data_IF_077148236838
#
_entry.id   IF_077148236838
#
_cell.length_a   1.000
_cell.length_b   1.000
_cell.length_c   1.000
_cell.angle_alpha   90.00
_cell.angle_beta   90.00
_cell.angle_gamma   90.00
#
_symmetry.space_group_name_H-M   'P 1'
#
loop_
_entity.id
_entity.type
_entity.pdbx_description
1 polymer ?
#
# COMPACT_ATOMS: atom_id res chain seq x y z
N UNK A 1 -1.27 21.13 -0.71
CA UNK A 1 -2.47 21.57 -0.06
C UNK A 1 -3.26 21.45 0.34
N UNK A 2 -3.92 20.79 -0.79
CA UNK A 2 -4.94 19.65 -0.85
C UNK A 2 -5.22 18.53 -0.44
N UNK A 3 -3.95 17.18 -0.07
CA UNK A 3 -4.02 16.30 0.91
C UNK A 3 -4.06 16.69 1.99
N UNK A 4 -3.54 17.23 2.31
CA UNK A 4 -3.33 17.46 3.99
C UNK A 4 -4.44 18.22 4.50
N UNK A 5 -5.26 18.80 3.31
CA UNK A 5 -6.54 19.45 4.34
C UNK A 5 -7.53 18.27 4.34
N UNK A 6 -7.78 17.31 3.52
CA UNK A 6 -8.42 15.92 3.10
C UNK A 6 -8.04 15.57 4.13
N UNK A 7 -6.94 14.84 4.65
CA UNK A 7 -6.56 14.31 5.98
C UNK A 7 -6.70 14.80 7.77
N UNK A 8 -6.78 16.20 7.30
CA UNK A 8 -7.16 16.89 8.46
C UNK A 8 -8.67 17.15 8.78
N UNK A 9 -9.29 16.93 8.03
CA UNK A 9 -10.78 17.05 7.80
C UNK A 9 -11.49 14.84 8.01
N UNK A 10 -10.42 13.93 7.88
CA UNK A 10 -10.69 12.69 8.06
C UNK A 10 -11.40 12.18 6.87
N UNK A 11 -11.13 13.24 5.57
CA UNK A 11 -11.23 11.94 4.52
C UNK A 11 -10.77 10.74 4.17
N UNK A 12 -11.58 9.52 3.61
CA UNK A 12 -10.85 8.43 3.44
C UNK A 12 -9.68 8.49 2.62
N UNK A 13 -8.36 8.16 2.18
CA UNK A 13 -7.50 8.29 1.48
C UNK A 13 -6.77 7.08 0.67
N UNK A 14 -7.62 6.32 -0.02
CA UNK A 14 -6.95 5.42 -0.87
C UNK A 14 -5.61 5.61 -1.67
N UNK A 15 -4.51 4.75 -1.34
CA UNK A 15 -3.64 4.99 -2.51
C UNK A 15 -3.52 4.86 -4.12
N UNK A 16 -3.17 5.86 -4.65
CA UNK A 16 -3.48 5.74 -6.12
C UNK A 16 -2.12 6.23 -6.78
N UNK A 17 -1.32 6.38 -7.81
CA UNK A 17 -0.40 6.46 -8.07
C UNK A 17 -0.46 7.81 -10.00
N UNK A 18 -1.88 7.53 -10.37
CA UNK A 18 -2.04 7.68 -11.74
C UNK A 18 -1.04 7.07 -12.48
N UNK A 19 -0.62 6.03 -12.44
CA UNK A 19 0.95 5.59 -13.35
C UNK A 19 0.06 4.61 -14.73
N UNK A 20 0.45 4.97 -15.55
CA UNK A 20 0.09 4.60 -16.94
C UNK A 20 0.48 5.78 -18.12
N UNK A 21 1.12 7.04 -17.64
CA UNK A 21 0.86 8.00 -18.71
C UNK A 21 2.40 7.78 -19.21
N UNK A 22 3.65 6.96 -18.62
CA UNK A 22 4.68 6.50 -18.80
C UNK A 22 5.33 5.15 -18.47
N UNK A 23 6.29 4.85 -19.22
CA UNK A 23 6.73 3.17 -18.69
C UNK A 23 6.77 2.50 -17.12
N UNK A 24 5.90 1.35 -17.37
CA UNK A 24 6.10 0.50 -15.88
C UNK A 24 7.39 0.70 -14.91
N UNK A 25 8.20 0.88 -15.69
CA UNK A 25 9.64 0.31 -15.42
C UNK A 25 10.69 1.50 -14.68
N UNK A 26 10.07 2.70 -15.49
CA UNK A 26 10.49 4.29 -14.81
C UNK A 26 10.82 4.57 -13.60
N UNK A 27 9.45 4.23 -12.73
CA UNK A 27 9.27 4.62 -11.33
C UNK A 27 9.21 3.26 -10.69
N UNK A 28 8.77 3.75 -9.48
CA UNK A 28 8.80 2.44 -8.36
C UNK A 28 7.77 2.99 -7.55
N UNK A 29 5.94 2.44 -7.99
CA UNK A 29 4.74 3.06 -7.25
C UNK A 29 4.77 2.72 -6.02
N UNK A 30 5.23 2.05 -5.52
CA UNK A 30 5.57 2.22 -3.62
C UNK A 30 6.21 3.84 -3.21
N UNK A 31 6.50 4.24 -4.00
CA UNK A 31 7.28 5.63 -3.77
C UNK A 31 6.00 6.48 -3.03
N UNK A 32 4.97 6.43 -3.71
CA UNK A 32 3.85 6.89 -3.12
C UNK A 32 3.23 7.09 -1.61
N UNK A 33 3.89 6.05 -1.48
CA UNK A 33 3.92 6.18 0.34
C UNK A 33 4.61 6.56 1.38
N UNK A 34 5.87 6.99 0.44
CA UNK A 34 6.78 8.05 1.13
C UNK A 34 6.21 9.34 0.95
N UNK A 35 5.09 9.63 -0.21
CA UNK A 35 4.62 11.13 -0.17
C UNK A 35 3.88 11.09 0.63
N UNK A 36 2.71 10.30 0.76
CA UNK A 36 1.65 10.08 1.92
C UNK A 36 2.04 10.92 3.23
N UNK A 37 3.28 9.98 3.59
CA UNK A 37 3.89 10.05 4.87
C UNK A 37 4.17 11.62 5.42
N UNK A 38 5.13 12.07 3.92
CA UNK A 38 5.57 13.31 3.53
C UNK A 38 4.90 14.48 4.17
N UNK A 39 3.23 14.07 3.01
CA UNK A 39 2.26 15.27 3.48
C UNK A 39 1.61 15.16 4.49
N UNK A 40 1.56 13.94 5.51
CA UNK A 40 1.46 13.98 7.24
C UNK A 40 0.47 12.68 7.86
N UNK A 41 0.40 11.54 6.94
CA UNK A 41 0.01 10.59 7.03
C UNK A 41 1.01 9.64 8.39
N UNK A 42 0.40 8.77 8.87
CA UNK A 42 1.41 7.85 10.10
C UNK A 42 1.67 7.18 8.72
N UNK A 43 2.76 6.28 9.03
CA UNK A 43 3.10 4.70 8.21
C UNK A 43 2.02 4.07 8.29
N UNK A 44 1.23 3.46 9.42
CA UNK A 44 0.42 2.48 9.45
C UNK A 44 -0.99 3.34 8.82
N UNK A 45 -1.58 4.15 8.22
CA UNK A 45 -2.13 5.39 7.59
C UNK A 45 -1.95 5.10 6.43
N UNK A 46 -0.85 4.94 5.73
CA UNK A 46 -0.29 4.93 4.22
C UNK A 46 -0.19 3.39 4.15
N UNK A 47 -0.22 2.52 4.82
CA UNK A 47 -0.01 1.22 4.55
C UNK A 47 -1.74 0.69 4.51
N UNK A 48 -2.54 1.10 5.06
CA UNK A 48 -3.81 0.75 5.12
C UNK A 48 -4.47 1.39 3.81
N UNK A 49 -4.08 2.68 3.68
CA UNK A 49 -4.50 3.50 2.02
C UNK A 49 -4.36 2.20 0.81
N UNK A 50 -3.43 1.79 0.83
CA UNK A 50 -3.03 0.50 0.01
C UNK A 50 -3.44 -1.07 0.18
N UNK A 51 -3.93 -0.91 1.37
CA UNK A 51 -4.66 -2.52 1.63
C UNK A 51 -5.97 -2.49 2.17
N UNK A 52 -6.56 -2.10 3.49
CA UNK A 52 -7.91 -2.37 4.13
C UNK A 52 -8.90 -1.22 3.17
N UNK A 53 -7.74 0.15 3.37
CA UNK A 53 -8.97 1.62 2.65
C UNK A 53 -9.14 0.90 1.33
N UNK A 54 -8.69 0.34 0.51
CA UNK A 54 -8.22 0.18 -1.00
C UNK A 54 -9.18 -0.90 -1.44
N UNK A 55 -9.22 -2.35 -0.42
CA UNK A 55 -10.31 -2.96 -0.30
C UNK A 55 -11.96 -2.52 0.08
N UNK A 56 -12.29 -1.97 0.69
CA UNK A 56 -13.21 -1.45 1.18
C UNK A 56 -13.45 -0.70 -0.24
N UNK A 57 -12.87 0.41 -0.71
CA UNK A 57 -13.19 1.34 -1.67
C UNK A 57 -13.91 0.27 -3.00
N UNK A 58 -13.12 -0.48 -3.33
CA UNK A 58 -13.27 -1.94 -3.96
C UNK A 58 -14.67 -3.09 -3.82
N UNK A 59 -15.02 -2.78 -2.90
CA UNK A 59 -15.93 -3.64 -2.41
C UNK A 59 -15.30 -5.11 -2.17
N UNK A 60 -14.28 -5.46 -1.71
CA UNK A 60 -13.27 -6.34 -1.85
C UNK A 60 -12.55 -7.01 -0.29
N UNK A 61 -13.44 -5.93 0.99
CA UNK A 61 -13.05 -6.01 2.08
C UNK A 61 -13.02 -7.74 2.91
N UNK A 62 -14.13 -9.09 1.59
CA UNK A 62 -14.42 -9.85 2.43
C UNK A 62 -13.41 -10.82 1.13
N UNK A 63 -12.31 -10.46 0.44
CA UNK A 63 -11.72 -11.34 -0.49
C UNK A 63 -10.16 -11.21 -0.39
N UNK A 64 -9.80 -9.66 0.06
CA UNK A 64 -8.54 -9.26 0.13
C UNK A 64 -7.96 -7.70 1.11
N UNK A 65 -6.85 -7.42 1.51
CA UNK A 65 -6.59 -6.15 1.89
C UNK A 65 -6.02 -6.00 3.62
N UNK A 66 -6.29 -7.50 4.38
CA UNK A 66 -5.90 -7.92 5.39
C UNK A 66 -5.54 -9.23 5.54
N UNK A 67 -4.54 -9.80 6.44
CA UNK A 67 -4.35 -10.83 6.90
C UNK A 67 -5.10 -11.32 8.03
N UNK A 68 -5.81 -12.20 7.32
CA UNK A 68 -7.54 -12.74 8.28
C UNK A 68 -7.55 -14.28 7.36
N UNK A 69 -8.47 -15.27 8.63
CA UNK A 69 -8.65 -16.46 7.94
C UNK A 69 -10.21 -16.29 7.14
N UNK A 70 -9.92 -16.77 5.96
CA UNK A 70 -11.08 -16.63 4.90
C UNK A 70 -10.59 -16.20 3.93
N UNK A 71 -9.91 -14.83 3.94
CA UNK A 71 -9.28 -13.75 3.08
C UNK A 71 -8.33 -14.75 1.84
N UNK A 72 -7.79 -13.99 0.93
CA UNK A 72 -6.93 -14.96 -0.10
C UNK A 72 -5.47 -14.89 0.59
N UNK A 73 -4.77 -15.46 0.33
CA UNK A 73 -3.53 -15.39 0.91
C UNK A 73 -2.28 -14.40 0.00
N UNK A 74 -2.72 -13.55 -0.09
CA UNK A 74 -1.99 -11.77 -1.15
C UNK A 74 -1.18 -11.24 0.18
N UNK A 75 0.02 -12.03 -0.15
CA UNK A 75 0.99 -11.25 1.28
C UNK A 75 2.44 -10.88 0.32
N UNK A 76 2.96 -9.74 0.86
CA UNK A 76 4.17 -9.38 0.78
C UNK A 76 5.25 -8.98 1.94
N UNK A 77 6.05 -9.08 1.88
CA UNK A 77 7.06 -8.68 2.80
C UNK A 77 8.33 -7.89 2.45
N UNK A 78 9.01 -7.31 3.57
CA UNK A 78 10.09 -6.44 3.23
C UNK A 78 11.18 -6.83 4.40
N UNK A 79 12.83 -6.46 4.33
CA UNK A 79 13.19 -6.97 5.11
C UNK A 79 13.49 -5.81 6.52
N UNK A 80 12.93 -4.60 6.13
CA UNK A 80 12.91 -3.57 7.81
C UNK A 80 11.57 -3.59 8.04
N UNK A 81 11.53 -2.66 8.90
CA UNK A 81 10.10 -2.22 9.84
C UNK A 81 9.38 -1.13 8.75
N UNK A 82 8.31 -1.46 7.91
CA UNK A 82 7.63 -0.36 7.22
C UNK A 82 7.37 0.92 8.12
N UNK A 83 6.89 0.51 9.45
CA UNK A 83 6.31 1.56 10.37
C UNK A 83 7.31 2.65 10.97
N UNK A 84 8.30 1.78 11.08
CA UNK A 84 9.59 2.76 10.89
C UNK A 84 10.14 3.54 9.97
N UNK A 85 10.09 3.19 9.24
CA UNK A 85 10.91 3.41 7.38
C UNK A 85 10.05 2.86 6.78
N UNK A 86 9.46 4.01 6.07
CA UNK A 86 7.80 3.53 4.76
C UNK A 86 8.34 3.35 3.64
N UNK A 87 9.92 3.56 3.34
CA UNK A 87 10.50 3.33 2.09
C UNK A 87 11.01 1.89 1.73
N UNK A 88 10.90 1.16 3.25
CA UNK A 88 11.13 -0.50 2.70
C UNK A 88 10.15 -0.83 1.67
N UNK A 89 8.72 -0.27 1.90
CA UNK A 89 7.57 -1.35 0.94
C UNK A 89 8.48 -0.65 -0.85
N UNK A 90 9.01 -0.09 -0.89
CA UNK A 90 9.98 -0.16 -2.14
C UNK A 90 10.99 -1.57 -2.44
N UNK A 91 11.30 -1.73 -1.68
CA UNK A 91 12.33 -3.30 -1.52
C UNK A 91 11.44 -4.14 -0.61
N UNK A 92 10.56 -4.91 -1.75
CA UNK A 92 9.74 -6.26 -1.44
C UNK A 92 10.83 -7.29 -2.18
N UNK A 93 10.70 -8.39 -1.23
CA UNK A 93 11.47 -9.23 -1.29
C UNK A 93 10.69 -10.58 -1.11
N UNK A 94 9.32 -10.82 -1.14
CA UNK A 94 8.65 -12.08 -1.08
C UNK A 94 7.24 -11.14 -1.24
N UNK A 95 6.84 -11.88 -2.27
CA UNK A 95 5.33 -11.83 -3.25
C UNK A 95 4.87 -13.54 -2.87
N UNK A 96 3.31 -13.18 -2.49
CA UNK A 96 2.80 -14.46 -2.27
C UNK A 96 1.34 -13.56 -3.05
N UNK A 97 0.26 -14.57 -4.16
CA UNK A 97 -0.65 -14.10 -4.58
C UNK A 97 -1.54 -15.16 -4.66
N UNK A 98 -2.81 -15.28 -3.94
CA UNK A 98 -3.99 -16.45 -3.63
C UNK A 98 -3.17 -17.55 -3.11
N UNK A 99 -1.90 -17.61 -2.24
CA UNK A 99 -1.21 -18.62 -1.98
C UNK A 99 -0.09 -19.05 -2.56
N UNK A 100 -0.27 -19.06 -3.70
CA UNK A 100 1.44 -19.12 -4.62
C UNK A 100 2.08 -17.93 -4.54
N UNK A 101 4.04 -18.63 -4.35
CA UNK A 101 4.44 -17.73 -4.15
C UNK A 101 5.38 -17.34 -5.85
N UNK A 102 5.82 -15.80 -6.08
CA UNK A 102 6.23 -15.23 -7.05
C UNK A 102 7.60 -14.82 -6.88
N UNK A 103 7.65 -14.44 -5.64
CA UNK A 103 9.20 -14.04 -5.10
C UNK A 103 9.44 -14.22 -3.92
N UNK A 104 10.84 -15.02 -3.58
CA UNK A 104 11.38 -15.09 -2.44
C UNK A 104 13.16 -14.85 -2.49
N UNK A 105 13.36 -13.63 -2.03
CA UNK A 105 14.57 -13.71 -2.00
C UNK A 105 15.55 -12.99 -1.08
#
# INVERSE_FOLDING_TARGET
KAFGRALRKGVKIVMGTDAGGFAWTEINEAKEFEYYVQYGMTPMQAIQSGTSVAAALLGQEQNVGAIAPGLYADIIAVAGDPTRDISELQRVKFVMKGGAVYLSQ
#
